data_IF_190525227202
#
_entry.id   IF_190525227202
#
_cell.length_a   1.000
_cell.length_b   1.000
_cell.length_c   1.000
_cell.angle_alpha   90.00
_cell.angle_beta   90.00
_cell.angle_gamma   90.00
#
_symmetry.space_group_name_H-M   'P 1'
#
loop_
_entity.id
_entity.type
_entity.pdbx_description
1 polymer ?
#
# COMPACT_ATOMS: atom_id res chain seq x y z
N UNK A 1 -20.74 -4.35 -31.45
CA UNK A 1 -20.62 -5.19 -30.24
C UNK A 1 -20.31 -3.99 -29.56
N UNK A 2 -21.80 -3.49 -28.83
CA UNK A 2 -21.70 -2.04 -27.96
C UNK A 2 -21.10 -2.68 -26.26
N UNK A 3 -20.06 -1.83 -26.29
CA UNK A 3 -18.98 -2.08 -25.33
C UNK A 3 -20.15 -1.40 -23.58
N UNK A 4 -20.80 -1.99 -23.05
CA UNK A 4 -21.46 -2.17 -21.52
C UNK A 4 -20.75 -2.06 -20.42
N UNK A 5 -19.52 -0.99 -20.76
CA UNK A 5 -18.52 -0.42 -19.74
C UNK A 5 -19.02 0.68 -19.22
N UNK A 6 -19.94 1.25 -18.46
CA UNK A 6 -20.47 2.49 -18.13
C UNK A 6 -19.35 2.85 -17.13
N UNK A 7 -18.65 3.87 -17.68
CA UNK A 7 -17.74 5.14 -17.34
C UNK A 7 -18.37 5.51 -16.26
N UNK A 8 -19.82 5.86 -15.55
CA UNK A 8 -19.93 6.92 -14.50
C UNK A 8 -20.07 6.36 -13.17
N UNK A 9 -18.65 7.36 -12.72
CA UNK A 9 -18.22 7.14 -11.10
C UNK A 9 -19.39 7.13 -10.34
N UNK A 10 -20.58 7.50 -10.74
CA UNK A 10 -21.97 8.11 -9.71
C UNK A 10 -23.18 6.40 -10.16
N UNK A 11 -22.38 5.74 -11.21
CA UNK A 11 -23.43 4.60 -10.95
C UNK A 11 -22.92 3.37 -10.11
N UNK A 12 -24.32 2.92 -9.76
CA UNK A 12 -24.04 2.21 -8.43
C UNK A 12 -23.60 0.84 -9.19
N UNK A 13 -22.67 0.80 -8.28
CA UNK A 13 -21.75 -1.15 -8.98
C UNK A 13 -22.93 -2.24 -8.71
N UNK A 14 -23.24 -2.74 -9.50
CA UNK A 14 -23.48 -4.33 -9.35
C UNK A 14 -23.22 -4.74 -8.04
N UNK A 15 -24.00 -5.13 -6.88
CA UNK A 15 -23.32 -6.09 -5.91
C UNK A 15 -22.50 -6.86 -6.10
N UNK A 16 -22.21 -7.75 -7.45
CA UNK A 16 -21.40 -8.35 -7.63
C UNK A 16 -19.86 -8.07 -7.95
N UNK A 17 -20.23 -7.06 -8.62
CA UNK A 17 -18.95 -6.52 -8.74
C UNK A 17 -18.07 -5.49 -7.37
N UNK A 18 -19.21 -5.29 -6.64
CA UNK A 18 -18.86 -4.79 -4.99
C UNK A 18 -18.24 -5.54 -4.56
N UNK A 19 -18.87 -6.68 -4.14
CA UNK A 19 -18.15 -8.07 -3.87
C UNK A 19 -16.50 -8.47 -4.39
N UNK A 20 -16.83 -8.74 -5.45
CA UNK A 20 -15.38 -8.62 -6.24
C UNK A 20 -13.94 -7.38 -5.67
N UNK A 21 -14.59 -6.30 -5.76
CA UNK A 21 -13.39 -5.48 -5.17
C UNK A 21 -13.22 -5.04 -3.83
N UNK A 22 -14.34 -6.01 -2.95
CA UNK A 22 -13.62 -5.98 -1.60
C UNK A 22 -12.72 -7.37 -0.93
N UNK A 23 -12.94 -7.98 -2.45
CA UNK A 23 -11.97 -9.79 -2.10
C UNK A 23 -10.94 -9.30 -2.30
N UNK A 24 -10.79 -8.30 -3.71
CA UNK A 24 -9.33 -8.16 -4.12
C UNK A 24 -8.91 -6.74 -3.06
N UNK A 25 -9.77 -6.04 -1.95
CA UNK A 25 -8.52 -5.41 -1.30
C UNK A 25 -8.31 -6.29 0.20
N UNK A 26 -9.77 -7.08 0.12
CA UNK A 26 -9.20 -7.94 1.62
C UNK A 26 -7.72 -8.51 1.29
N UNK A 27 -7.32 -9.30 0.27
CA UNK A 27 -6.37 -9.80 0.23
C UNK A 27 -4.99 -8.60 0.17
N UNK A 28 -5.19 -7.59 -0.86
CA UNK A 28 -3.83 -6.35 -0.83
C UNK A 28 -3.68 -5.86 -0.06
N UNK A 29 -4.41 -5.13 1.23
CA UNK A 29 -4.69 -4.98 2.54
C UNK A 29 -3.55 -5.29 3.36
N UNK A 30 -4.16 -6.58 3.96
CA UNK A 30 -3.06 -7.39 4.71
C UNK A 30 -1.56 -7.81 3.83
N UNK A 31 -1.16 -7.77 2.56
CA UNK A 31 -0.12 -8.21 1.76
C UNK A 31 0.44 -6.58 1.82
N UNK A 32 -0.37 -5.49 1.82
CA UNK A 32 0.67 -3.87 2.03
C UNK A 32 1.06 -4.23 3.67
N UNK A 33 0.14 -4.43 4.35
CA UNK A 33 0.65 -4.19 5.93
C UNK A 33 1.63 -5.00 6.44
N UNK A 34 2.01 -6.42 5.97
CA UNK A 34 3.24 -6.90 5.97
C UNK A 34 4.31 -6.50 5.48
N UNK A 35 4.13 -6.18 4.44
CA UNK A 35 5.45 -5.58 3.44
C UNK A 35 5.47 -4.53 3.89
N UNK A 36 4.94 -3.23 4.23
CA UNK A 36 5.72 -1.90 5.08
C UNK A 36 5.92 -2.13 6.49
N UNK A 37 5.67 -3.35 6.83
CA UNK A 37 6.17 -3.91 8.46
C UNK A 37 7.73 -4.59 8.19
N UNK A 38 7.46 -5.42 7.18
CA UNK A 38 8.91 -5.57 6.64
C UNK A 38 10.06 -4.65 6.04
N UNK A 39 9.60 -3.72 5.43
CA UNK A 39 10.12 -2.49 4.95
C UNK A 39 10.82 -1.62 6.45
N UNK A 40 9.86 -1.46 7.24
CA UNK A 40 10.33 -0.60 8.40
C UNK A 40 11.54 -0.80 9.23
N UNK A 41 10.94 -2.69 9.64
CA UNK A 41 12.28 -3.70 9.92
C UNK A 41 13.80 -3.36 9.00
N UNK A 42 13.66 -3.80 7.88
CA UNK A 42 14.95 -3.50 7.11
C UNK A 42 15.66 -2.79 6.92
N UNK A 43 15.14 -1.19 7.18
CA UNK A 43 15.16 0.32 7.15
C UNK A 43 15.85 0.33 8.52
N UNK A 44 15.61 -0.02 9.73
CA UNK A 44 16.10 0.02 11.13
C UNK A 44 17.37 -0.33 11.17
N UNK A 45 16.99 -2.27 10.50
CA UNK A 45 18.57 -2.72 10.65
C UNK A 45 19.79 -2.07 10.22
N UNK A 46 19.32 -1.57 8.73
CA UNK A 46 20.32 -1.02 7.93
C UNK A 46 20.68 0.60 8.39
N UNK A 47 19.96 1.34 9.39
CA UNK A 47 20.21 2.41 9.73
C UNK A 47 20.85 2.21 11.64
N UNK A 48 21.24 1.11 11.95
CA UNK A 48 21.11 0.72 13.50
C UNK A 48 20.25 1.23 14.12
N UNK A 49 19.08 1.59 13.91
CA UNK A 49 17.66 2.08 14.24
C UNK A 49 16.75 1.04 15.17
N UNK A 50 16.62 1.15 16.45
CA UNK A 50 15.53 0.39 17.14
C UNK A 50 14.25 0.92 17.03
N UNK A 51 13.53 0.46 16.07
CA UNK A 51 11.90 1.21 15.54
C UNK A 51 11.42 0.37 16.74
N UNK A 52 11.51 -0.42 17.99
CA UNK A 52 10.79 -0.79 19.00
C UNK A 52 11.03 0.11 20.22
N UNK A 53 11.73 0.94 20.12
CA UNK A 53 12.45 2.21 21.11
C UNK A 53 11.69 3.76 20.72
N UNK A 54 11.10 3.93 21.98
CA UNK A 54 10.80 5.35 21.45
C UNK A 54 11.82 6.52 20.67
N UNK A 55 11.10 6.71 19.75
CA UNK A 55 12.07 7.79 19.02
C UNK A 55 13.09 8.65 19.83
N UNK A 56 12.11 9.47 20.91
CA UNK A 56 12.71 10.42 21.62
C UNK A 56 14.23 9.58 22.87
N UNK A 57 14.43 8.61 22.73
CA UNK A 57 15.80 8.39 23.65
C UNK A 57 16.69 7.32 22.52
N UNK A 58 16.55 7.85 20.89
CA UNK A 58 17.33 7.22 19.97
C UNK A 58 18.44 8.01 19.97
N UNK A 59 19.23 7.48 19.91
CA UNK A 59 20.52 8.51 19.58
C UNK A 59 21.19 8.87 18.03
N UNK A 60 19.79 8.51 17.38
CA UNK A 60 20.09 9.53 15.93
C UNK A 60 19.53 10.68 16.00
N UNK A 61 20.39 11.96 15.46
CA UNK A 61 20.38 13.35 14.78
C UNK A 61 18.77 13.42 14.42
N UNK A 62 18.29 14.32 14.58
CA UNK A 62 17.04 14.99 13.98
C UNK A 62 17.41 14.56 12.09
N UNK A 63 18.54 14.67 11.75
CA UNK A 63 18.77 14.59 10.10
C UNK A 63 18.68 12.86 9.83
N UNK A 64 19.16 12.12 10.54
CA UNK A 64 19.09 10.74 10.52
C UNK A 64 17.84 10.17 10.54
N UNK A 65 16.90 10.79 11.45
CA UNK A 65 15.21 10.32 12.25
C UNK A 65 14.52 10.79 11.07
N UNK A 66 14.92 12.29 10.04
CA UNK A 66 14.42 12.59 8.86
C UNK A 66 14.79 11.83 7.91
N UNK A 67 15.70 11.28 6.49
CA UNK A 67 16.01 10.32 6.10
C UNK A 67 15.45 9.53 6.55
N UNK A 68 15.33 8.69 7.58
CA UNK A 68 14.87 7.48 8.09
C UNK A 68 13.09 7.34 7.79
N UNK A 69 12.37 8.53 7.73
CA UNK A 69 10.98 8.39 7.83
C UNK A 69 10.51 9.01 6.52
N UNK A 70 11.72 9.54 5.35
CA UNK A 70 11.26 9.73 4.44
C UNK A 70 11.46 8.69 3.27
N UNK A 71 12.97 7.87 3.54
CA UNK A 71 12.96 6.75 2.80
C UNK A 71 11.80 5.60 2.87
N UNK A 72 11.25 5.49 4.25
CA UNK A 72 10.50 4.30 4.41
C UNK A 72 8.91 5.14 3.94
N UNK A 73 8.62 6.67 4.08
CA UNK A 73 7.88 6.85 3.23
C UNK A 73 7.62 6.92 1.40
N UNK A 74 8.75 7.48 1.35
CA UNK A 74 8.91 6.58 -0.48
C UNK A 74 8.64 5.43 -0.94
N UNK A 75 9.11 4.39 -0.13
CA UNK A 75 9.20 2.84 -0.57
C UNK A 75 6.77 2.57 0.02
N UNK A 76 6.41 3.15 1.43
CA UNK A 76 5.19 3.25 0.97
C UNK A 76 4.29 3.57 -0.29
N UNK A 77 5.14 5.01 -0.47
CA UNK A 77 4.27 5.27 -1.81
C UNK A 77 4.17 4.22 -2.85
N UNK A 78 5.17 4.15 -3.41
CA UNK A 78 5.72 3.11 -4.35
C UNK A 78 5.04 1.63 -4.12
N UNK A 79 4.97 0.71 -3.00
CA UNK A 79 3.93 -0.01 -2.48
C UNK A 79 2.67 0.34 -3.09
N UNK A 80 2.37 1.28 -2.38
CA UNK A 80 0.90 1.51 -2.74
C UNK A 80 0.45 1.61 -4.44
N UNK A 81 1.43 2.31 -4.56
CA UNK A 81 1.15 2.83 -6.68
C UNK A 81 1.25 0.73 -7.26
N UNK A 82 2.20 0.25 -6.42
CA UNK A 82 2.20 -1.42 -7.10
C UNK A 82 1.00 -2.04 -7.14
N UNK A 83 0.10 -1.32 -5.50
CA UNK A 83 -1.30 -2.31 -4.90
C UNK A 83 -2.20 -1.62 -6.04
N UNK A 84 -2.27 -0.68 -6.26
CA UNK A 84 -3.30 0.48 -6.74
C UNK A 84 -3.63 -0.64 -8.41
N UNK A 85 -1.93 -0.71 -8.94
CA UNK A 85 -1.61 -1.24 -10.12
C UNK A 85 -2.06 -2.79 -10.45
N UNK A 86 -1.67 -3.19 -9.03
CA UNK A 86 -2.47 -4.68 -9.05
C UNK A 86 -4.21 -5.09 -8.76
N UNK A 87 -4.74 -4.22 -8.35
CA UNK A 87 -5.73 -4.13 -8.62
C UNK A 87 -6.48 -3.78 -9.57
N UNK A 88 -6.01 -2.49 -10.04
CA UNK A 88 -6.49 -2.41 -11.85
C UNK A 88 -6.11 -3.50 -12.27
N UNK A 89 -5.36 -4.24 -12.55
CA UNK A 89 -5.33 -5.46 -13.37
C UNK A 89 -6.09 -6.14 -13.41
N UNK A 90 -6.31 -6.47 -11.95
CA UNK A 90 -7.35 -7.32 -11.57
C UNK A 90 -8.59 -7.53 -12.06
N UNK A 91 -8.90 -6.05 -11.94
CA UNK A 91 -10.39 -5.79 -12.12
C UNK A 91 -10.49 -5.90 -13.43
N UNK A 92 -9.36 -5.29 -14.31
CA UNK A 92 -9.71 -5.36 -15.77
C UNK A 92 -9.67 -6.57 -16.68
N UNK A 93 -9.00 -7.79 -15.60
CA UNK A 93 -8.73 -9.38 -16.26
C UNK A 93 -10.31 -9.98 -15.77
N UNK A 94 -10.91 -9.37 -14.53
CA UNK A 94 -12.49 -9.63 -14.76
C UNK A 94 -13.44 -8.78 -15.41
N UNK A 95 -13.09 -7.76 -16.00
CA UNK A 95 -13.77 -7.30 -16.74
C UNK A 95 -14.93 -6.83 -15.70
N UNK A 96 -14.19 -6.03 -14.31
CA UNK A 96 -15.21 -5.47 -13.30
C UNK A 96 -14.90 -3.38 -13.36
#
# INVERSE_FOLDING_TARGET
MSSNFNYRIDAPFSEKNRFFRVCVYLVLLPLFTGLSAGVINVLGNLMNYDINEPIRSSELSAIEITMFFGAFGLVLLMLFGLMLFIAKNAFQRLKI
#
